data_IF_555169574997
#
_entry.id   IF_555169574997
#
_cell.length_a   1.000
_cell.length_b   1.000
_cell.length_c   1.000
_cell.angle_alpha   90.00
_cell.angle_beta   90.00
_cell.angle_gamma   90.00
#
_symmetry.space_group_name_H-M   'P 1'
#
loop_
_entity.id
_entity.type
_entity.pdbx_description
1 polymer ?
#
# COMPACT_ATOMS: atom_id res chain seq x y z
N UNK A 1 4.36 -32.02 -5.97
CA UNK A 1 4.70 -30.85 -5.63
C UNK A 1 3.79 -30.10 -5.34
N UNK A 2 3.76 -29.14 -4.27
CA UNK A 2 2.56 -28.13 -3.88
C UNK A 2 1.91 -27.64 -4.80
N UNK A 3 0.92 -27.42 -5.46
CA UNK A 3 -0.04 -26.35 -5.68
C UNK A 3 -0.83 -25.67 -5.38
N UNK A 4 -0.07 -24.34 -5.03
CA UNK A 4 -0.92 -23.55 -4.29
C UNK A 4 -2.37 -23.01 -5.02
N UNK A 5 -3.37 -23.19 -4.43
CA UNK A 5 -4.48 -23.17 -4.74
C UNK A 5 -5.00 -21.84 -4.43
N UNK A 6 -5.18 -20.98 -5.18
CA UNK A 6 -5.89 -19.62 -4.90
C UNK A 6 -7.02 -19.76 -5.82
N UNK A 7 -8.07 -19.65 -4.91
CA UNK A 7 -9.62 -19.45 -5.80
C UNK A 7 -10.14 -18.00 -5.55
N UNK A 8 -9.97 -16.80 -6.89
CA UNK A 8 -10.05 -16.16 -7.00
C UNK A 8 -11.23 -15.82 -8.22
N UNK A 9 -12.43 -16.20 -8.05
CA UNK A 9 -13.53 -16.34 -9.00
C UNK A 9 -13.42 -18.02 -9.97
N UNK A 10 -14.28 -18.07 -10.92
CA UNK A 10 -14.40 -19.47 -11.75
C UNK A 10 -13.01 -19.59 -12.56
N UNK A 11 -11.91 -18.96 -11.98
CA UNK A 11 -10.50 -19.06 -13.09
C UNK A 11 -9.83 -19.55 -12.09
N UNK A 12 -9.44 -20.61 -12.09
CA UNK A 12 -8.54 -21.56 -11.77
C UNK A 12 -6.85 -21.03 -12.73
N UNK A 13 -6.38 -20.39 -12.29
CA UNK A 13 -4.92 -19.69 -13.13
C UNK A 13 -4.07 -20.61 -12.07
N UNK A 14 -3.86 -21.63 -12.59
CA UNK A 14 -1.96 -22.78 -12.24
C UNK A 14 -1.12 -22.08 -12.65
N UNK A 15 -0.32 -20.83 -11.88
CA UNK A 15 1.07 -20.21 -12.13
C UNK A 15 1.85 -21.59 -11.44
N UNK A 16 2.54 -22.40 -12.75
CA UNK A 16 3.49 -23.57 -11.97
C UNK A 16 4.88 -22.41 -11.73
N UNK A 17 5.21 -21.88 -10.43
CA UNK A 17 6.22 -21.00 -10.64
C UNK A 17 7.28 -22.45 -10.22
N UNK A 18 8.29 -22.70 -10.82
CA UNK A 18 9.32 -23.71 -10.83
C UNK A 18 10.24 -23.31 -9.90
N UNK A 19 10.63 -23.71 -8.83
CA UNK A 19 11.68 -23.58 -8.16
C UNK A 19 12.76 -22.44 -8.08
N UNK A 20 13.33 -22.47 -9.46
CA UNK A 20 14.78 -21.08 -9.59
C UNK A 20 13.83 -20.19 -9.34
N UNK A 21 12.47 -19.90 -10.34
CA UNK A 21 11.98 -18.08 -9.99
C UNK A 21 11.24 -18.12 -8.51
N UNK A 22 11.01 -19.26 -7.96
CA UNK A 22 10.81 -18.75 -6.62
C UNK A 22 12.07 -18.02 -5.48
N UNK A 23 12.78 -18.30 -5.73
CA UNK A 23 14.55 -18.09 -5.37
C UNK A 23 14.83 -16.62 -5.90
N UNK A 24 14.58 -16.68 -7.51
CA UNK A 24 14.54 -15.17 -8.21
C UNK A 24 13.61 -14.19 -7.34
N UNK A 25 12.61 -14.38 -6.98
CA UNK A 25 11.70 -13.55 -6.11
C UNK A 25 11.97 -13.52 -5.05
N UNK A 26 12.15 -14.22 -4.45
CA UNK A 26 13.23 -14.14 -2.88
C UNK A 26 14.07 -13.05 -3.17
N UNK A 27 15.30 -13.88 -4.12
CA UNK A 27 16.36 -12.04 -4.02
C UNK A 27 15.96 -11.23 -4.25
N UNK A 28 15.34 -10.69 -5.05
CA UNK A 28 14.59 -9.85 -5.78
C UNK A 28 14.31 -9.12 -4.51
N UNK A 29 13.34 -9.49 -3.80
CA UNK A 29 12.68 -9.05 -2.38
C UNK A 29 13.74 -8.91 -1.54
N UNK A 30 14.62 -9.53 -1.44
CA UNK A 30 15.80 -9.39 -0.21
C UNK A 30 16.49 -8.27 -0.45
N UNK A 31 17.05 -8.17 -1.97
CA UNK A 31 17.42 -6.83 -2.40
C UNK A 31 16.77 -5.44 -2.16
N UNK A 32 15.57 -5.32 -2.33
CA UNK A 32 14.53 -4.59 -1.35
C UNK A 32 14.45 -3.81 -0.31
N UNK A 33 13.92 -5.20 0.35
CA UNK A 33 14.02 -5.21 1.85
C UNK A 33 16.06 -4.37 2.35
N UNK A 34 16.57 -5.20 1.84
CA UNK A 34 17.97 -4.57 2.54
C UNK A 34 18.29 -2.97 2.14
N UNK A 35 18.00 -2.55 1.11
CA UNK A 35 17.75 -1.15 0.85
C UNK A 35 17.05 -0.38 1.31
N UNK A 36 16.05 -1.16 1.56
CA UNK A 36 14.81 -0.42 2.47
C UNK A 36 15.50 -0.23 3.92
N UNK A 37 15.77 -1.12 4.69
CA UNK A 37 16.53 -0.74 6.18
C UNK A 37 17.75 -0.60 5.80
N UNK A 38 18.38 -0.07 5.25
CA UNK A 38 19.51 0.12 5.22
C UNK A 38 19.89 2.04 5.40
N UNK A 39 18.92 2.20 4.45
CA UNK A 39 18.25 4.01 3.80
C UNK A 39 17.54 4.13 5.39
N UNK A 40 16.79 3.58 5.60
CA UNK A 40 16.03 3.90 6.67
C UNK A 40 16.75 4.56 7.48
N UNK A 41 17.74 3.20 8.26
CA UNK A 41 18.54 3.43 9.61
C UNK A 41 19.26 4.71 9.24
N UNK A 42 19.75 4.93 7.95
CA UNK A 42 20.64 5.83 8.00
C UNK A 42 19.90 7.30 7.63
N UNK A 43 18.67 7.49 7.50
CA UNK A 43 18.33 8.82 7.65
C UNK A 43 17.29 8.65 8.98
N UNK A 44 17.40 7.53 9.71
CA UNK A 44 16.87 7.99 11.41
C UNK A 44 17.87 8.30 11.96
N UNK A 45 19.29 8.21 11.73
CA UNK A 45 20.50 8.78 12.11
C UNK A 45 20.90 10.49 11.81
N UNK A 46 20.47 10.35 10.72
CA UNK A 46 21.07 11.77 10.04
C UNK A 46 19.55 12.96 10.72
N UNK A 47 18.36 11.83 11.05
CA UNK A 47 17.15 12.88 11.77
C UNK A 47 18.01 13.12 13.10
N UNK A 48 18.66 12.02 13.89
CA UNK A 48 18.89 13.05 14.84
C UNK A 48 19.93 13.30 15.37
N UNK A 49 21.01 13.26 14.31
CA UNK A 49 21.78 14.03 14.17
C UNK A 49 22.08 15.83 13.93
N UNK A 50 20.82 15.86 12.64
CA UNK A 50 20.88 17.41 12.26
C UNK A 50 19.93 18.44 13.12
N UNK A 51 20.03 19.69 12.71
CA UNK A 51 19.32 20.50 14.13
C UNK A 51 17.88 20.88 12.40
N UNK A 52 16.98 21.09 12.65
CA UNK A 52 16.10 22.24 11.59
C UNK A 52 16.60 22.92 11.70
N UNK A 53 16.57 23.68 10.26
CA UNK A 53 15.34 22.97 9.18
C UNK A 53 15.95 22.10 8.29
N UNK A 54 17.14 21.54 8.28
CA UNK A 54 18.04 20.66 7.75
C UNK A 54 17.45 19.20 7.72
N UNK A 55 17.05 19.47 8.86
CA UNK A 55 16.66 17.62 9.34
C UNK A 55 14.85 17.14 8.42
N UNK A 56 14.43 18.60 7.62
CA UNK A 56 12.99 18.14 7.15
C UNK A 56 13.28 17.47 5.97
N UNK A 57 14.55 16.83 5.18
CA UNK A 57 15.05 16.34 4.39
C UNK A 57 15.15 15.00 5.01
N UNK A 58 16.08 14.70 5.74
CA UNK A 58 15.90 13.08 5.70
C UNK A 58 14.39 12.84 6.28
N UNK A 59 13.77 13.85 7.16
CA UNK A 59 12.33 13.01 7.68
C UNK A 59 11.78 13.01 5.64
N UNK A 60 11.45 13.78 5.23
CA UNK A 60 11.03 13.37 3.98
C UNK A 60 11.15 12.05 3.31
N UNK A 61 12.78 11.73 3.25
CA UNK A 61 13.45 10.65 2.68
C UNK A 61 12.64 9.41 3.14
N UNK A 62 13.13 9.56 5.10
CA UNK A 62 12.30 8.60 5.78
C UNK A 62 10.75 8.62 5.47
N UNK A 63 10.13 9.38 4.86
CA UNK A 63 8.75 9.10 4.87
C UNK A 63 8.28 8.43 3.27
N UNK A 64 9.45 8.65 2.60
CA UNK A 64 9.42 7.92 1.23
C UNK A 64 9.50 6.60 1.53
N UNK A 65 10.78 6.31 2.78
CA UNK A 65 10.66 4.66 2.82
C UNK A 65 9.64 3.62 3.91
N UNK A 66 9.35 4.66 4.42
CA UNK A 66 7.74 4.16 5.07
C UNK A 66 6.62 3.72 4.11
N UNK A 67 6.64 4.83 2.77
CA UNK A 67 5.88 4.51 1.95
C UNK A 67 6.28 3.57 1.23
N UNK A 68 7.08 3.47 0.81
CA UNK A 68 7.81 1.90 0.06
C UNK A 68 8.05 0.83 0.76
N UNK A 69 7.81 0.79 1.97
CA UNK A 69 7.49 -0.24 3.06
C UNK A 69 6.25 -1.18 2.70
N UNK A 70 5.29 -0.10 2.76
CA UNK A 70 4.00 -0.89 1.93
C UNK A 70 3.88 -1.43 0.78
N UNK A 71 4.62 -0.91 -0.11
CA UNK A 71 4.65 -1.38 -1.39
C UNK A 71 5.44 -2.76 -1.22
N UNK A 72 6.17 -3.03 -0.40
CA UNK A 72 6.57 -4.23 -0.75
C UNK A 72 5.81 -5.17 0.40
N UNK A 73 4.80 -5.06 1.84
CA UNK A 73 4.12 -5.25 2.28
C UNK A 73 2.94 -5.72 1.62
N UNK A 74 2.65 -5.13 0.45
CA UNK A 74 1.60 -5.29 -0.63
C UNK A 74 2.32 -6.81 -1.41
N UNK A 75 3.32 -7.16 -1.97
CA UNK A 75 3.68 -8.11 -2.59
C UNK A 75 3.40 -9.76 -1.62
N UNK A 76 3.52 -9.31 -0.45
CA UNK A 76 3.39 -10.30 0.83
C UNK A 76 2.07 -10.76 0.91
N UNK A 77 0.82 -10.00 0.47
CA UNK A 77 0.03 -10.12 1.01
C UNK A 77 -0.72 -11.33 -0.40
N UNK A 78 0.17 -11.28 -1.30
CA UNK A 78 -0.32 -12.49 -2.85
C UNK A 78 0.68 -13.51 -2.63
N UNK A 79 1.99 -13.40 -2.43
CA UNK A 79 3.48 -14.22 -2.38
C UNK A 79 3.54 -14.68 -1.41
N UNK A 80 3.76 -16.22 -0.79
CA UNK A 80 4.71 -16.61 0.12
C UNK A 80 6.08 -16.72 -0.16
N UNK A 81 6.43 -15.45 -0.31
CA UNK A 81 8.07 -15.23 -0.81
C UNK A 81 8.98 -16.10 -0.13
N UNK A 82 8.93 -16.07 1.60
CA UNK A 82 9.82 -16.78 2.63
C UNK A 82 9.41 -18.07 2.43
N UNK A 83 8.86 -18.87 1.70
CA UNK A 83 8.70 -20.42 1.59
C UNK A 83 8.25 -21.34 2.93
N UNK A 84 7.89 -19.70 4.12
CA UNK A 84 7.00 -20.32 5.10
C UNK A 84 6.44 -18.81 5.38
N UNK A 85 4.84 -19.32 5.75
CA UNK A 85 3.91 -18.25 5.82
C UNK A 85 4.27 -17.22 7.15
N UNK A 86 4.61 -17.88 8.02
CA UNK A 86 4.78 -17.34 9.47
C UNK A 86 5.68 -16.24 9.58
N UNK A 87 6.77 -17.00 8.89
CA UNK A 87 7.86 -15.69 8.13
C UNK A 87 7.34 -14.93 7.12
N UNK A 88 6.76 -15.50 6.53
CA UNK A 88 6.27 -14.38 5.32
C UNK A 88 5.36 -13.08 6.33
N UNK A 89 4.38 -13.87 7.33
CA UNK A 89 3.47 -12.54 7.62
C UNK A 89 4.38 -11.86 8.62
N UNK A 90 5.42 -11.98 9.65
CA UNK A 90 5.94 -11.50 10.48
C UNK A 90 6.85 -10.32 9.63
N UNK A 91 7.46 -10.51 8.31
CA UNK A 91 8.06 -9.47 7.81
C UNK A 91 7.11 -8.58 7.01
N UNK A 92 5.94 -9.05 6.85
CA UNK A 92 5.00 -8.05 6.13
C UNK A 92 4.58 -7.53 7.74
N UNK A 93 4.43 -7.93 8.90
CA UNK A 93 3.62 -7.14 10.06
C UNK A 93 4.77 -6.02 10.24
N UNK A 94 5.82 -6.39 9.88
CA UNK A 94 7.26 -5.26 10.17
C UNK A 94 7.09 -4.33 9.37
N UNK A 95 7.16 -4.69 8.13
CA UNK A 95 6.73 -3.73 6.90
C UNK A 95 5.27 -2.82 6.79
N UNK A 96 4.46 -3.26 7.67
CA UNK A 96 3.41 -2.43 7.70
C UNK A 96 3.43 -1.46 9.24
N UNK A 97 4.26 -1.86 10.24
CA UNK A 97 4.99 -0.76 11.05
C UNK A 97 4.83 0.12 11.18
N UNK A 98 5.59 1.21 10.09
CA UNK A 98 6.00 2.56 9.86
C UNK A 98 4.24 3.50 9.98
N UNK A 99 3.87 2.77 9.54
CA UNK A 99 2.11 3.18 8.52
C UNK A 99 1.00 2.37 9.53
N UNK A 100 1.42 1.85 10.62
CA UNK A 100 0.17 1.30 11.54
C UNK A 100 -0.73 0.48 11.01
N UNK A 101 -0.59 -0.70 9.67
CA UNK A 101 -0.31 -1.24 8.92
C UNK A 101 -1.01 -2.80 9.81
N UNK A 102 -2.06 -3.45 10.02
CA UNK A 102 -1.80 -5.10 10.62
C UNK A 102 -1.41 -5.82 8.95
N UNK A 103 -0.55 -6.46 8.94
CA UNK A 103 -0.41 -7.39 7.62
C UNK A 103 -1.88 -8.48 7.20
N UNK A 104 -2.16 -9.29 8.69
CA UNK A 104 -3.63 -9.63 8.14
C UNK A 104 -4.52 -8.74 7.66
N UNK A 105 -5.11 -7.94 8.44
CA UNK A 105 -6.53 -7.02 7.91
C UNK A 105 -5.75 -6.71 6.31
N UNK A 106 -4.63 -6.20 6.11
CA UNK A 106 -4.07 -5.70 4.94
C UNK A 106 -4.77 -6.75 3.82
N UNK A 107 -4.10 -8.33 4.18
CA UNK A 107 -4.04 -9.11 3.56
C UNK A 107 -5.36 -9.55 3.12
N UNK A 108 -6.37 -9.57 4.18
CA UNK A 108 -8.24 -9.73 3.77
C UNK A 108 -8.40 -8.71 3.12
N UNK A 109 -8.63 -7.54 3.43
CA UNK A 109 -9.26 -6.12 2.87
C UNK A 109 -8.59 -6.56 1.30
N UNK A 110 -7.20 -6.50 1.30
CA UNK A 110 -6.64 -6.61 -0.37
C UNK A 110 -7.47 -7.55 -1.01
N UNK A 111 -7.43 -8.66 -0.95
CA UNK A 111 -7.72 -9.98 -1.27
C UNK A 111 -8.99 -9.87 -1.52
N UNK A 112 -10.29 -9.22 -1.02
CA UNK A 112 -11.47 -8.93 -0.89
C UNK A 112 -11.49 -7.97 -1.81
N UNK A 113 -10.62 -6.79 -2.04
CA UNK A 113 -11.01 -6.10 -3.21
C UNK A 113 -10.88 -6.67 -4.65
N UNK A 114 -9.78 -7.29 -4.58
CA UNK A 114 -9.17 -7.94 -5.61
C UNK A 114 -10.80 -8.73 -6.60
N UNK A 115 -11.52 -9.26 -5.72
CA UNK A 115 -12.65 -10.30 -6.13
C UNK A 115 -13.98 -9.19 -6.33
N UNK A 116 -14.30 -8.35 -5.36
CA UNK A 116 -14.78 -7.75 -5.41
C UNK A 116 -14.76 -6.22 -6.34
N UNK A 117 -13.74 -5.43 -6.62
CA UNK A 117 -13.58 -4.41 -7.49
C UNK A 117 -14.77 -4.03 -8.32
N UNK A 118 -15.35 -3.06 -8.46
CA UNK A 118 -16.31 -2.62 -9.63
C UNK A 118 -17.69 -3.67 -9.00
N UNK A 119 -18.09 -3.15 -8.28
CA UNK A 119 -19.20 -3.95 -7.10
C UNK A 119 -19.13 -2.97 -5.80
N UNK A 120 -20.70 -3.08 -5.17
CA UNK A 120 -20.81 -2.17 -4.01
C UNK A 120 -19.90 -2.72 -2.71
N UNK A 121 -19.73 -4.00 -2.78
CA UNK A 121 -18.46 -4.61 -2.09
C UNK A 121 -17.81 -4.27 -1.60
N UNK A 122 -17.05 -3.30 -2.79
CA UNK A 122 -15.15 -3.06 -2.90
C UNK A 122 -15.29 -2.40 -1.48
N UNK A 123 -14.00 -2.55 -0.44
CA UNK A 123 -13.40 -1.87 0.64
C UNK A 123 -11.94 -1.66 0.29
N UNK A 124 -12.09 -1.17 -0.02
CA UNK A 124 -10.58 -0.45 0.32
C UNK A 124 -9.93 -0.13 1.80
N UNK A 125 -8.74 -0.60 1.45
CA UNK A 125 -7.81 -1.11 2.81
C UNK A 125 -7.48 -0.13 3.36
N UNK A 126 -7.17 1.19 2.87
CA UNK A 126 -6.95 2.76 3.50
C UNK A 126 -8.21 3.82 3.43
N UNK A 127 -9.34 3.38 3.05
CA UNK A 127 -10.81 3.99 3.51
C UNK A 127 -10.55 5.50 3.01
N UNK A 128 -9.68 5.21 1.80
CA UNK A 128 -9.76 6.32 0.91
C UNK A 128 -11.28 6.50 0.11
N UNK A 129 -12.17 7.70 0.32
CA UNK A 129 -13.32 8.60 -0.10
C UNK A 129 -13.02 9.28 -1.86
N UNK A 130 -12.86 8.56 -2.53
CA UNK A 130 -12.68 9.36 -3.64
C UNK A 130 -14.32 10.04 -4.21
N UNK A 131 -15.51 9.83 -3.70
CA UNK A 131 -16.26 10.94 -4.32
C UNK A 131 -15.88 12.56 -3.52
N UNK A 132 -15.40 12.66 -2.69
CA UNK A 132 -14.69 14.11 -2.10
C UNK A 132 -14.05 14.51 -2.97
N UNK A 133 -13.33 14.13 -3.96
CA UNK A 133 -11.78 14.23 -4.99
C UNK A 133 -12.67 15.53 -5.70
N UNK A 134 -13.43 15.81 -5.50
CA UNK A 134 -14.17 17.28 -6.57
C UNK A 134 -13.79 18.68 -5.92
N UNK A 135 -12.37 18.85 -5.13
CA UNK A 135 -12.67 19.98 -4.56
C UNK A 135 -11.13 19.80 -4.28
N UNK A 136 -10.43 21.28 -3.87
CA UNK A 136 -8.64 21.59 -3.53
C UNK A 136 -9.30 20.58 -1.53
N UNK A 137 -10.03 21.29 -1.02
CA UNK A 137 -10.43 20.70 0.30
C UNK A 137 -10.50 19.06 1.01
N UNK A 138 -11.45 18.28 -0.38
CA UNK A 138 -11.31 16.80 -0.81
C UNK A 138 -9.79 16.19 -1.44
N UNK A 139 -9.04 16.80 -1.74
CA UNK A 139 -7.84 16.49 -2.35
C UNK A 139 -6.82 16.54 -0.93
N UNK A 140 -6.73 17.62 -0.34
CA UNK A 140 -6.19 18.03 1.06
C UNK A 140 -6.39 16.63 2.27
N UNK A 141 -7.75 15.98 1.93
CA UNK A 141 -8.18 15.78 3.18
C UNK A 141 -8.01 14.21 2.68
N UNK A 142 -8.22 13.76 1.18
CA UNK A 142 -7.24 12.11 0.22
C UNK A 142 -6.09 12.62 0.79
N UNK A 143 -4.97 13.32 1.25
CA UNK A 143 -3.46 13.63 1.22
C UNK A 143 -3.54 13.59 2.42
N UNK A 144 -4.55 13.33 3.89
CA UNK A 144 -4.16 13.56 5.20
C UNK A 144 -4.15 11.98 5.52
N UNK A 145 -4.79 11.36 4.90
CA UNK A 145 -4.99 9.72 4.81
C UNK A 145 -5.87 9.03 6.84
N UNK A 146 -6.70 10.48 6.51
CA UNK A 146 -7.65 10.52 8.06
C UNK A 146 -8.34 9.67 7.88
N UNK A 147 -9.16 8.82 7.16
CA UNK A 147 -9.56 7.95 6.96
C UNK A 147 -8.99 6.27 7.62
N UNK A 148 -7.59 6.27 7.07
CA UNK A 148 -6.98 5.37 7.44
C UNK A 148 -6.67 5.54 9.21
N UNK A 149 -6.63 6.70 9.44
CA UNK A 149 -5.66 6.78 10.85
C UNK A 149 -6.85 6.60 11.88
N UNK A 150 -8.48 6.98 11.65
CA UNK A 150 -9.21 6.88 12.19
C UNK A 150 -9.61 5.52 12.58
N UNK A 151 -9.30 4.51 11.53
CA UNK A 151 -9.86 3.31 11.48
C UNK A 151 -8.47 2.53 12.14
N UNK A 152 -7.12 2.62 12.15
CA UNK A 152 -6.32 2.24 12.75
C UNK A 152 -6.46 2.64 14.48
N UNK A 153 -7.19 3.67 15.08
CA UNK A 153 -7.50 3.78 16.25
C UNK A 153 -8.59 3.10 16.94
N UNK A 154 -9.74 2.89 15.58
CA UNK A 154 -10.89 2.21 16.25
C UNK A 154 -10.33 0.69 16.36
N UNK A 155 -9.93 0.40 15.52
CA UNK A 155 -9.07 -1.14 15.23
C UNK A 155 -8.17 -1.38 16.59
N UNK A 156 -6.98 -0.22 17.00
CA UNK A 156 -6.23 -0.15 18.07
C UNK A 156 -7.46 -0.29 19.47
N UNK A 157 -8.46 0.53 19.77
CA UNK A 157 -9.56 0.30 20.83
C UNK A 157 -10.28 -1.13 21.14
N UNK A 158 -10.83 -1.43 19.47
CA UNK A 158 -11.44 -2.70 19.49
C UNK A 158 -10.71 -4.26 19.93
N UNK A 159 -9.00 -3.91 19.34
CA UNK A 159 -7.86 -5.08 19.99
C UNK A 159 -7.75 -5.08 21.56
N UNK A 160 -8.03 -3.59 22.10
CA UNK A 160 -7.44 -3.78 23.52
C UNK A 160 -8.49 -4.32 24.64
N UNK A 161 -9.78 -3.95 23.91
CA UNK A 161 -11.30 -4.94 24.53
C UNK A 161 -11.83 -5.95 24.49
N UNK A 162 -10.75 -6.57 23.03
CA UNK A 162 -10.87 -7.93 22.83
C UNK A 162 -11.96 -8.32 22.18
N UNK A 163 -12.76 -7.46 21.26
CA UNK A 163 -13.16 -7.48 20.15
C UNK A 163 -12.43 -8.01 19.14
N UNK A 164 -13.54 -8.67 18.68
CA UNK A 164 -12.26 -9.57 17.07
C UNK A 164 -13.59 -9.07 15.93
N UNK A 165 -13.10 -8.64 14.98
CA UNK A 165 -13.63 -8.57 13.77
C UNK A 165 -14.40 -10.02 13.02
N UNK A 166 -15.73 -9.77 12.82
CA UNK A 166 -16.69 -10.82 12.15
C UNK A 166 -16.75 -10.93 10.87
N UNK A 167 -16.24 -9.96 10.15
CA UNK A 167 -16.29 -10.38 8.83
C UNK A 167 -14.84 -11.02 8.23
N UNK A 168 -14.23 -11.80 8.72
CA UNK A 168 -12.87 -12.36 8.47
C UNK A 168 -13.19 -13.49 9.69
N UNK A 169 -12.34 -14.85 8.97
CA UNK A 169 -12.43 -16.24 9.89
C UNK A 169 -11.49 -15.91 11.22
N UNK A 170 -12.09 -16.53 12.55
CA UNK A 170 -11.42 -16.36 13.70
C UNK A 170 -10.51 -16.49 13.67
N UNK A 171 -9.69 -17.11 12.85
CA UNK A 171 -7.99 -17.66 13.05
C UNK A 171 -7.58 -15.83 12.44
N UNK A 172 -8.06 -15.67 11.33
CA UNK A 172 -7.20 -14.01 10.89
C UNK A 172 -8.00 -13.21 11.95
N UNK A 173 -9.37 -13.13 12.36
CA UNK A 173 -9.90 -12.20 13.34
C UNK A 173 -8.26 -12.01 14.78
N UNK A 174 -8.12 -13.45 15.46
CA UNK A 174 -6.95 -13.07 16.03
C UNK A 174 -5.77 -12.65 15.90
N UNK A 175 -5.47 -12.83 14.77
CA UNK A 175 -4.33 -12.25 14.08
C UNK A 175 -4.09 -10.77 14.07
N UNK A 176 -5.17 -10.49 13.42
CA UNK A 176 -5.38 -8.51 13.42
C UNK A 176 -5.39 -8.49 14.65
N UNK A 177 -6.26 -8.84 15.32
CA UNK A 177 -6.69 -8.14 16.84
C UNK A 177 -4.57 -8.14 17.70
N UNK A 178 -4.01 -9.70 17.73
CA UNK A 178 -2.81 -9.89 18.23
C UNK A 178 -1.74 -8.16 17.71
N UNK A 179 -1.76 -8.11 16.02
CA UNK A 179 -1.60 -6.97 15.27
C UNK A 179 -1.55 -5.71 15.93
N UNK A 180 -2.65 -5.38 15.94
CA UNK A 180 -3.11 -3.88 16.41
C UNK A 180 -2.65 -3.82 18.32
N UNK A 181 -2.95 -5.34 19.17
CA UNK A 181 -2.31 -5.04 20.43
C UNK A 181 -0.79 -4.56 19.90
N UNK A 182 0.14 -5.43 19.16
CA UNK A 182 1.47 -4.94 19.18
C UNK A 182 1.73 -3.73 18.54
N UNK A 183 1.20 -2.80 17.88
CA UNK A 183 0.99 -1.56 17.41
C UNK A 183 0.66 -0.51 18.58
N UNK A 184 0.05 -1.09 19.02
CA UNK A 184 -0.61 0.00 20.66
C UNK A 184 0.79 -0.34 21.95
N UNK A 185 0.76 -1.25 21.68
CA UNK A 185 2.21 -1.90 22.79
C UNK A 185 3.56 -0.76 22.53
N UNK A 186 4.00 -1.20 20.86
CA UNK A 186 4.86 -0.44 20.57
C UNK A 186 4.73 1.27 20.72
N UNK A 187 3.63 1.84 20.63
CA UNK A 187 3.09 3.24 20.51
C UNK A 187 3.76 3.74 21.82
N UNK A 188 2.87 2.83 22.95
CA UNK A 188 3.26 3.56 24.82
C UNK A 188 4.43 3.65 25.16
N UNK A 189 5.05 2.64 24.41
CA UNK A 189 6.43 2.24 25.22
C UNK A 189 7.30 3.03 24.25
N UNK A 190 7.31 3.32 23.00
CA UNK A 190 7.98 4.94 22.08
C UNK A 190 7.45 6.06 23.37
N UNK A 191 6.40 6.10 23.62
CA UNK A 191 5.44 7.50 24.13
C UNK A 191 6.52 7.78 25.61
N UNK A 192 6.31 6.55 26.39
CA UNK A 192 6.83 6.48 27.72
C UNK A 192 8.59 6.59 27.69
N UNK A 193 9.32 5.53 26.45
CA UNK A 193 10.83 6.46 26.59
C UNK A 193 10.98 7.80 26.50
N UNK A 194 9.93 8.21 25.43
CA UNK A 194 10.32 9.89 24.69
C UNK A 194 10.47 10.76 26.06
N UNK A 195 9.26 10.52 27.11
CA UNK A 195 8.54 11.30 28.05
C UNK A 195 9.99 11.16 28.75
N UNK A 196 10.43 10.00 29.74
CA UNK A 196 11.29 9.55 30.13
C UNK A 196 12.66 10.19 30.17
N UNK A 197 13.05 10.16 28.83
CA UNK A 197 14.63 10.51 28.60
C UNK A 197 13.99 11.83 28.33
N UNK A 198 12.81 12.99 27.81
CA UNK A 198 12.60 14.23 27.21
C UNK A 198 13.57 14.51 25.98
N UNK A 199 12.93 13.47 25.45
CA UNK A 199 13.17 13.67 23.91
C UNK A 199 12.34 13.59 22.80
N UNK A 200 12.68 14.44 21.89
CA UNK A 200 11.66 14.17 20.02
C UNK A 200 11.75 13.50 19.61
N UNK A 201 13.17 12.10 19.94
CA UNK A 201 13.22 11.37 19.14
C UNK A 201 11.98 10.49 18.29
N UNK A 202 10.79 10.04 19.02
CA UNK A 202 9.78 9.54 18.80
C UNK A 202 9.29 10.50 17.12
N UNK A 203 9.03 11.70 17.86
CA UNK A 203 8.31 12.88 17.24
C UNK A 203 9.28 13.00 15.81
N UNK A 204 10.66 13.33 15.93
CA UNK A 204 11.00 13.63 14.63
C UNK A 204 11.46 12.48 13.53
N UNK A 205 11.55 11.04 14.12
CA UNK A 205 11.89 9.98 13.44
C UNK A 205 10.96 9.05 12.81
N UNK A 206 9.56 9.52 13.91
CA UNK A 206 8.35 8.13 12.81
C UNK A 206 7.03 9.61 12.91
N UNK A 207 6.87 10.30 13.47
CA UNK A 207 5.13 10.87 13.65
C UNK A 207 5.55 11.79 12.74
N UNK A 208 6.35 12.90 12.63
CA UNK A 208 6.56 13.82 11.32
C UNK A 208 6.74 13.29 9.93
N UNK A 209 7.79 12.17 10.07
CA UNK A 209 8.13 11.51 8.93
C UNK A 209 6.45 10.81 8.38
N UNK A 210 5.99 9.97 9.43
CA UNK A 210 4.39 9.22 8.77
C UNK A 210 3.74 10.06 8.53
N UNK A 211 3.03 11.44 9.48
CA UNK A 211 1.83 12.32 9.14
C UNK A 211 2.12 12.98 8.04
N UNK A 212 3.31 13.86 8.27
CA UNK A 212 3.74 14.91 6.92
C UNK A 212 3.97 14.70 5.42
N UNK A 213 4.42 13.51 5.44
CA UNK A 213 5.39 13.24 4.38
C UNK A 213 4.90 11.32 4.21
N UNK A 214 4.87 10.39 4.44
CA UNK A 214 4.59 9.16 3.98
C UNK A 214 2.97 9.39 3.77
N UNK A 215 1.86 9.73 4.51
CA UNK A 215 0.79 9.52 4.18
C UNK A 215 0.48 10.31 3.05
N UNK A 216 0.73 11.77 2.47
CA UNK A 216 0.55 12.43 1.12
C UNK A 216 1.42 11.48 0.34
N UNK A 217 2.58 10.98 0.31
CA UNK A 217 3.67 10.58 -0.76
C UNK A 217 2.50 8.79 -1.11
N UNK A 218 1.85 8.35 0.03
CA UNK A 218 0.85 6.80 -0.76
C UNK A 218 0.09 7.05 -1.28
N UNK A 219 -0.72 8.22 -0.61
CA UNK A 219 -1.83 8.92 -0.84
C UNK A 219 -2.12 8.93 -2.44
N UNK A 220 -0.98 9.35 -2.96
CA UNK A 220 -0.49 9.86 -3.90
C UNK A 220 -0.15 9.10 -5.24
N UNK A 221 0.67 7.84 -4.54
CA UNK A 221 0.68 6.26 -5.15
C UNK A 221 -0.35 5.12 -5.51
N UNK A 222 -1.00 5.82 -4.62
CA UNK A 222 -2.78 4.75 -4.54
C UNK A 222 -3.76 5.68 -5.49
N UNK A 223 -3.65 6.90 -5.58
CA UNK A 223 -4.93 7.73 -6.62
C UNK A 223 -5.07 7.16 -7.58
N UNK A 224 -3.80 7.28 -8.09
CA UNK A 224 -3.55 6.81 -9.74
C UNK A 224 -4.31 5.28 -10.15
N UNK A 225 -4.59 4.49 -9.09
CA UNK A 225 -4.52 3.27 -9.70
C UNK A 225 -6.18 2.97 -10.00
N UNK A 226 -7.03 3.85 -9.30
CA UNK A 226 -8.50 3.06 -9.59
C UNK A 226 -9.65 4.58 -9.78
N UNK A 227 -9.10 5.56 -9.69
CA UNK A 227 -9.62 7.17 -9.62
C UNK A 227 -10.10 7.64 -11.28
N UNK A 228 -11.28 7.54 -11.52
CA UNK A 228 -11.30 8.04 -12.67
C UNK A 228 -11.65 6.67 -13.83
N UNK A 229 -11.44 5.37 -13.34
CA UNK A 229 -11.92 4.61 -14.00
C UNK A 229 -13.04 4.23 -13.80
N UNK A 230 -13.65 3.35 -14.84
CA UNK A 230 -14.91 2.40 -14.62
C UNK A 230 -14.99 1.82 -13.16
N UNK A 231 -15.77 2.11 -12.36
CA UNK A 231 -15.82 1.63 -10.83
C UNK A 231 -17.88 0.56 -11.12
N UNK A 232 -18.16 0.47 -12.27
CA UNK A 232 -19.20 -0.22 -12.78
C UNK A 232 -19.07 -1.51 -13.19
N UNK A 233 -18.11 -2.03 -13.40
CA UNK A 233 -17.62 -2.86 -13.85
C UNK A 233 -16.49 -3.55 -13.19
N UNK A 234 -16.53 -5.18 -13.56
CA UNK A 234 -15.03 -6.04 -12.60
C UNK A 234 -14.38 -6.45 -13.68
N UNK A 235 -14.55 -5.79 -14.68
CA UNK A 235 -13.18 -6.10 -15.82
C UNK A 235 -11.89 -5.20 -15.12
N UNK A 236 -10.66 -5.37 -15.04
CA UNK A 236 -9.72 -4.65 -14.91
C UNK A 236 -8.95 -4.12 -15.63
N UNK A 237 -9.29 -3.84 -17.35
CA UNK A 237 -9.02 -3.01 -18.33
C UNK A 237 -9.60 -2.23 -18.39
N UNK A 238 -11.04 -1.82 -17.62
CA UNK A 238 -11.73 -0.71 -17.71
C UNK A 238 -12.06 0.15 -16.17
N UNK A 239 -11.73 -0.90 -15.04
CA UNK A 239 -11.92 -0.50 -13.94
C UNK A 239 -10.70 0.11 -13.46
N UNK A 240 -9.64 -0.03 -13.79
CA UNK A 240 -7.98 -0.11 -13.29
C UNK A 240 -7.06 0.82 -13.91
N UNK A 241 -6.02 1.21 -13.38
CA UNK A 241 -5.10 2.62 -14.71
C UNK A 241 -3.38 1.47 -14.21
N UNK A 242 -3.22 1.64 -15.29
CA UNK A 242 -1.49 1.22 -15.97
C UNK A 242 -0.59 2.74 -15.77
N UNK A 243 0.38 2.41 -15.53
CA UNK A 243 0.84 4.37 -15.13
C UNK A 243 2.47 3.62 -15.67
N UNK A 244 2.87 4.21 -17.11
CA UNK A 244 3.97 4.13 -17.64
C UNK A 244 5.21 4.90 -17.05
N UNK A 245 5.97 4.22 -16.24
CA UNK A 245 6.77 5.03 -15.11
C UNK A 245 8.32 4.77 -15.60
N UNK A 246 9.43 5.72 -14.64
CA UNK A 246 10.97 5.07 -14.98
C UNK A 246 11.23 4.12 -14.33
N UNK A 247 12.42 3.20 -14.30
CA UNK A 247 13.27 2.26 -13.89
C UNK A 247 12.96 2.20 -12.59
N UNK A 248 13.49 3.76 -11.56
CA UNK A 248 13.10 4.17 -10.49
C UNK A 248 12.12 3.96 -9.88
N UNK A 249 10.87 4.95 -10.56
CA UNK A 249 9.77 4.89 -9.90
C UNK A 249 9.21 3.76 -9.94
N UNK A 250 9.12 2.74 -10.86
CA UNK A 250 8.59 1.56 -10.64
C UNK A 250 9.25 0.70 -9.95
N UNK A 251 10.68 0.78 -9.65
CA UNK A 251 11.05 0.17 -7.89
C UNK A 251 10.62 0.59 -7.14
N UNK A 252 10.60 2.12 -7.16
CA UNK A 252 10.51 2.46 -5.77
C UNK A 252 8.50 2.10 -5.58
N UNK A 253 7.83 2.30 -6.22
CA UNK A 253 6.12 1.69 -6.11
C UNK A 253 6.03 0.50 -6.04
N UNK A 254 7.66 -0.50 -5.90
CA UNK A 254 7.18 -2.05 -6.59
C UNK A 254 6.82 -2.04 -7.70
N UNK A 255 6.70 -1.87 -8.49
CA UNK A 255 5.70 -2.47 -9.78
C UNK A 255 4.30 -2.39 -9.90
N UNK A 256 3.80 -1.81 -8.64
CA UNK A 256 2.03 -1.57 -8.92
C UNK A 256 1.97 -0.40 -9.93
N UNK A 257 2.74 0.37 -10.15
CA UNK A 257 2.63 1.01 -11.49
C UNK A 257 1.43 -0.11 -12.72
N UNK A 258 1.75 -0.91 -12.43
CA UNK A 258 1.23 -2.09 -13.51
C UNK A 258 0.22 -2.60 -12.83
N UNK A 259 -0.73 -1.70 -12.60
CA UNK A 259 -1.70 -2.17 -11.46
C UNK A 259 -3.10 -2.92 -12.61
N UNK A 260 -2.84 -2.87 -13.76
CA UNK A 260 -4.35 -3.38 -14.54
C UNK A 260 -3.72 -5.07 -14.58
N UNK A 261 -2.24 -5.32 -14.95
CA UNK A 261 -1.72 -6.02 -14.86
C UNK A 261 -1.64 -6.95 -13.56
N UNK A 262 -1.42 -6.37 -12.50
CA UNK A 262 -1.25 -7.10 -11.10
C UNK A 262 -3.05 -7.53 -10.66
N UNK A 263 -4.01 -6.50 -11.29
CA UNK A 263 -5.45 -6.87 -10.96
C UNK A 263 -5.75 -7.66 -11.99
N UNK A 264 -5.46 -8.14 -12.86
CA UNK A 264 -5.57 -8.64 -14.09
C UNK A 264 -5.01 -10.64 -13.81
N UNK A 265 -4.18 -10.07 -13.00
CA UNK A 265 -3.54 -11.84 -12.70
C UNK A 265 -2.65 -11.90 -11.56
N UNK A 266 -3.46 -11.54 -10.36
CA UNK A 266 -2.90 -11.14 -8.78
C UNK A 266 -1.30 -12.32 -8.83
N UNK A 267 -1.45 -13.57 -9.14
CA UNK A 267 -1.05 -14.38 -9.18
C UNK A 267 0.62 -14.28 -9.56
N UNK A 268 0.99 -13.46 -10.72
CA UNK A 268 2.16 -12.72 -11.47
C UNK A 268 3.06 -12.26 -10.43
N UNK A 269 3.82 -12.88 -10.24
CA UNK A 269 5.67 -11.73 -9.67
C UNK A 269 5.47 -10.68 -9.52
N UNK A 270 5.62 -9.79 -9.34
CA UNK A 270 6.13 -8.37 -9.56
C UNK A 270 6.75 -8.03 -10.65
N UNK A 271 7.93 -8.61 -10.11
CA UNK A 271 9.44 -8.53 -11.63
C UNK A 271 8.73 -9.34 -12.85
N UNK A 272 7.80 -9.89 -13.22
CA UNK A 272 7.05 -10.18 -13.91
C UNK A 272 5.82 -9.58 -15.02
N UNK A 273 5.30 -8.66 -14.13
CA UNK A 273 4.29 -7.51 -14.59
C UNK A 273 4.75 -6.27 -16.11
N UNK A 274 6.25 -6.00 -15.94
CA UNK A 274 6.56 -5.57 -17.27
C UNK A 274 6.79 -5.97 -18.46
N UNK A 275 6.88 -7.56 -18.07
CA UNK A 275 7.03 -8.19 -19.77
C UNK A 275 5.71 -8.46 -20.26
N UNK A 276 4.34 -8.86 -19.28
CA UNK A 276 3.22 -9.15 -18.81
C UNK A 276 2.63 -7.61 -19.69
N UNK A 277 2.77 -7.22 -19.40
CA UNK A 277 2.11 -5.41 -19.95
C UNK A 277 2.44 -5.93 -21.12
N UNK A 278 3.77 -6.02 -21.98
CA UNK A 278 3.77 -6.00 -23.51
C UNK A 278 2.67 -7.18 -24.59
N UNK A 279 1.91 -8.05 -23.29
CA UNK A 279 1.29 -9.07 -24.08
C UNK A 279 -0.24 -8.46 -24.31
N UNK A 280 -0.58 -7.73 -23.37
CA UNK A 280 -2.12 -7.03 -22.71
C UNK A 280 -1.91 -5.84 -23.07
N UNK A 281 -1.09 -4.84 -23.30
CA UNK A 281 -1.44 -3.59 -23.58
C UNK A 281 -2.49 -2.75 -24.31
N UNK A 282 -2.45 -3.58 -25.67
CA UNK A 282 -3.85 -3.78 -26.59
C UNK A 282 -5.01 -3.51 -26.03
N UNK A 283 -5.01 -3.66 -25.03
CA UNK A 283 -6.75 -4.30 -24.32
C UNK A 283 -6.71 -3.06 -22.92
N UNK A 284 -5.72 -2.29 -22.59
CA UNK A 284 -5.83 -1.61 -21.46
C UNK A 284 -6.79 -0.45 -22.10
N UNK A 285 -7.42 0.18 -21.26
CA UNK A 285 -8.25 1.45 -21.96
C UNK A 285 -7.53 2.37 -20.95
N UNK A 286 -7.45 2.19 -19.26
CA UNK A 286 -6.75 3.71 -18.51
C UNK A 286 -5.23 3.14 -18.70
N UNK A 287 -4.38 3.46 -19.90
CA UNK A 287 -3.10 3.55 -20.14
C UNK A 287 -3.09 5.59 -19.79
N UNK A 288 -1.69 5.31 -18.60
CA UNK A 288 -1.19 7.05 -18.60
C UNK A 288 -0.09 6.74 -18.88
N UNK A 289 0.52 7.94 -19.66
CA UNK A 289 2.47 8.22 -20.26
C UNK A 289 3.20 8.26 -19.20
N UNK A 290 2.82 8.78 -17.80
CA UNK A 290 3.21 9.10 -16.65
C UNK A 290 2.44 9.93 -15.74
N UNK A 291 2.92 9.39 -14.22
CA UNK A 291 2.46 10.04 -13.07
C UNK A 291 2.04 12.01 -12.74
N UNK A 292 3.04 12.22 -13.93
CA UNK A 292 3.15 13.64 -14.11
C UNK A 292 1.64 14.21 -14.88
N UNK A 293 1.78 12.82 -16.18
CA UNK A 293 0.30 12.89 -17.24
C UNK A 293 -0.93 12.67 -15.99
N UNK A 294 -1.11 11.90 -15.78
CA UNK A 294 -1.97 11.55 -14.79
C UNK A 294 -2.20 12.92 -13.45
N UNK A 295 -1.31 13.56 -12.62
CA UNK A 295 -1.50 14.12 -12.11
C UNK A 295 -2.05 15.69 -12.66
N UNK A 296 -1.58 16.29 -13.45
CA UNK A 296 -1.65 17.57 -14.81
C UNK A 296 -3.09 16.96 -15.24
N UNK A 297 -3.79 16.31 -15.61
CA UNK A 297 -4.73 16.31 -16.23
C UNK A 297 -6.32 16.12 -14.87
N UNK A 298 -5.66 15.44 -13.89
CA UNK A 298 -6.11 15.33 -12.31
C UNK A 298 -6.44 16.99 -12.03
N UNK A 299 -5.43 17.83 -12.50
CA UNK A 299 -5.71 19.29 -11.30
C UNK A 299 -6.45 19.89 -12.48
N UNK A 300 -6.19 19.92 -14.20
CA UNK A 300 -6.65 20.69 -14.85
C UNK A 300 -8.45 20.47 -14.55
N UNK A 301 -8.84 19.04 -14.38
CA UNK A 301 -9.84 18.88 -14.23
C UNK A 301 -10.58 19.55 -13.04
N UNK A 302 -9.60 19.41 -11.42
CA UNK A 302 -10.23 20.07 -10.64
C UNK A 302 -10.37 21.55 -10.12
N UNK A 303 -9.41 21.88 -11.07
CA UNK A 303 -9.25 23.77 -11.04
C UNK A 303 -10.34 24.33 -12.50
N UNK A 304 -10.24 23.74 -13.29
CA UNK A 304 -11.16 23.63 -14.58
C UNK A 304 -12.66 23.82 -13.67
N UNK A 305 -13.68 25.18 -14.25
CA UNK A 305 -15.09 24.54 -14.22
C UNK A 305 -15.70 23.90 -14.62
N UNK A 306 -15.44 22.66 -14.95
CA UNK A 306 -16.13 21.91 -15.30
C UNK A 306 -16.48 20.47 -14.56
N UNK A 307 -17.36 20.84 -13.77
CA UNK A 307 -18.45 19.85 -13.26
C UNK A 307 -17.46 18.34 -13.48
N UNK A 308 -16.74 17.83 -12.77
CA UNK A 308 -16.93 16.39 -12.53
C UNK A 308 -18.43 14.96 -13.04
N UNK A 309 -19.02 15.79 -13.89
CA UNK A 309 -19.73 14.50 -14.34
C UNK A 309 -19.14 13.50 -14.74
N UNK A 310 -19.35 12.44 -13.70
CA UNK A 310 -19.43 10.83 -14.39
C UNK A 310 -20.13 10.76 -15.51
N UNK A 311 -19.58 11.04 -16.90
CA UNK A 311 -20.47 10.94 -18.50
C UNK A 311 -20.58 9.50 -18.38
N UNK A 312 -21.83 9.35 -17.90
CA UNK A 312 -22.24 8.02 -18.36
C UNK A 312 -22.25 7.77 -19.64
N UNK A 313 -22.13 7.55 -20.54
CA UNK A 313 -22.01 6.80 -21.80
C UNK A 313 -21.91 5.90 -22.34
#
# INVERSE_FOLDING_TARGET
MPETKLAFGDKELIVKTTPNKKYELLDSFLGKLSILIVLSIGFIITVVIIPYPVKLLPQLLLGMMFAHSIELEHELTHHVIFFNERVNRLVGTLLGLPMLVSFSLYKALHGHHHSALGTPENKETFNYNYEKLTSISGFILHLSMLGHYSGVVENICAALVGKLREDVSPKIAHRIRNEYCLIACLIIIMLVLSILWQTTILLDTWLIPLIIFTGPIHALIELPEHFGCDNQTTNPFHNTRTIQASKFLTWYVNGNNYHVEHHFNPALPINELRNYHSTIVGKIENLESSYWSFYKKFFEKLFGKKTFSLENN
#
